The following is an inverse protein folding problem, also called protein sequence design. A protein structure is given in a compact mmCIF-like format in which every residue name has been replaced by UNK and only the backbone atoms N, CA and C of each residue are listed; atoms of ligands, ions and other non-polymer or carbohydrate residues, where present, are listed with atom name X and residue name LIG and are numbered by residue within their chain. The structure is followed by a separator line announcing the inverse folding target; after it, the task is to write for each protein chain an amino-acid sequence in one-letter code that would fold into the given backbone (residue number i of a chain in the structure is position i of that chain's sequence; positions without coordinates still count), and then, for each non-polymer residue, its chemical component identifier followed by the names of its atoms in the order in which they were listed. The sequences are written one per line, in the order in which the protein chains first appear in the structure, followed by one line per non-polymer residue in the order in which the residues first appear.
data_IF_967011528702
#
_entry.id   IF_967011528702
#
_cell.length_a   1.000
_cell.length_b   1.000
_cell.length_c   1.000
_cell.angle_alpha   90.00
_cell.angle_beta   90.00
_cell.angle_gamma   90.00
#
_symmetry.space_group_name_H-M   'P 1'
#
loop_
_entity.id
_entity.type
_entity.pdbx_description
1 polymer ?
#
# COMPACT_ATOMS: atom_id res chain seq x y z
N UNK A 1 19.47 -2.25 -5.74
CA UNK A 1 18.70 -1.42 -4.27
C UNK A 1 18.39 -2.43 -3.38
N UNK A 2 18.66 -3.98 -3.73
CA UNK A 2 18.26 -4.37 -2.64
C UNK A 2 19.72 -4.62 -1.52
N UNK A 3 20.52 -3.99 -1.92
CA UNK A 3 21.79 -3.97 -0.77
C UNK A 3 21.76 -2.66 0.23
N UNK A 4 20.57 -2.04 -0.24
CA UNK A 4 19.96 -1.20 1.20
C UNK A 4 20.03 -1.32 1.92
N UNK A 5 20.81 -1.14 3.22
CA UNK A 5 19.63 -1.68 4.72
C UNK A 5 19.83 -0.53 5.32
N UNK A 6 18.83 0.19 5.69
CA UNK A 6 17.90 1.21 6.58
C UNK A 6 18.38 0.39 7.97
N UNK A 7 18.61 1.43 8.63
CA UNK A 7 18.66 1.21 10.16
C UNK A 7 17.89 2.68 10.56
N UNK A 8 16.65 1.80 11.58
CA UNK A 8 15.52 2.98 12.27
C UNK A 8 16.19 3.27 13.50
N UNK A 9 16.30 4.43 13.84
CA UNK A 9 16.92 5.34 15.11
C UNK A 9 15.24 4.71 15.93
N UNK A 10 15.69 5.25 17.33
CA UNK A 10 14.60 4.47 18.39
C UNK A 10 13.17 4.97 18.28
N UNK A 11 12.72 6.19 17.83
CA UNK A 11 12.05 7.01 18.05
C UNK A 11 11.42 6.58 16.55
N UNK A 12 11.84 5.61 15.53
CA UNK A 12 11.24 5.11 14.38
C UNK A 12 10.93 4.15 14.44
N UNK A 13 11.52 3.36 15.51
CA UNK A 13 11.16 2.01 15.59
C UNK A 13 9.30 1.92 15.83
N UNK A 14 9.57 3.05 17.02
CA UNK A 14 8.10 2.92 17.72
C UNK A 14 6.82 3.83 17.10
N UNK A 15 6.88 3.95 16.04
CA UNK A 15 5.88 5.07 14.78
C UNK A 15 4.90 3.87 14.98
N UNK A 16 4.09 4.85 14.96
CA UNK A 16 2.28 3.88 15.07
C UNK A 16 1.75 3.74 13.68
N UNK A 17 2.47 4.46 12.54
CA UNK A 17 2.05 4.68 11.48
C UNK A 17 3.33 4.36 10.78
N UNK A 18 3.44 3.27 9.78
CA UNK A 18 4.33 3.40 8.68
C UNK A 18 4.12 3.32 7.25
N UNK A 19 4.76 4.02 6.37
CA UNK A 19 3.71 3.81 4.97
C UNK A 19 5.40 3.23 4.06
N UNK A 20 5.36 2.19 3.84
CA UNK A 20 6.21 1.16 3.12
C UNK A 20 6.37 1.84 1.54
N UNK A 21 6.67 3.01 1.22
CA UNK A 21 6.97 3.36 -0.05
C UNK A 21 7.55 2.14 -0.98
N UNK A 22 7.09 2.61 -2.60
CA UNK A 22 7.68 1.55 -3.59
C UNK A 22 9.49 1.73 -3.66
N UNK A 23 9.67 0.72 -3.13
CA UNK A 23 11.09 0.11 -2.91
C UNK A 23 11.29 -1.97 -2.81
N UNK A 24 12.57 -1.75 -3.36
CA UNK A 24 12.42 -3.53 -3.02
C UNK A 24 11.72 -4.44 -1.65
N UNK A 25 10.92 -5.26 -1.92
CA UNK A 25 10.47 -5.94 -0.98
C UNK A 25 10.84 -6.40 0.18
N UNK A 26 12.55 -6.96 -0.04
CA UNK A 26 13.60 -7.31 0.93
C UNK A 26 14.08 -5.95 1.90
N UNK A 27 14.20 -4.73 1.74
CA UNK A 27 14.28 -3.22 2.24
C UNK A 27 13.09 -2.83 3.06
N UNK A 28 11.97 -3.23 2.56
CA UNK A 28 10.65 -2.83 3.42
C UNK A 28 10.66 -4.15 4.25
N UNK A 29 10.63 -5.23 4.30
CA UNK A 29 10.60 -6.59 5.14
C UNK A 29 11.73 -5.78 5.95
N UNK A 30 13.07 -5.48 6.20
CA UNK A 30 14.03 -5.08 6.95
C UNK A 30 13.75 -4.03 7.60
N UNK A 31 13.04 -2.99 7.31
CA UNK A 31 12.00 -1.86 8.11
C UNK A 31 10.89 -2.61 8.83
N UNK A 32 10.21 -3.48 8.45
CA UNK A 32 8.99 -4.55 9.32
C UNK A 32 10.02 -4.81 10.23
N UNK A 33 11.27 -5.63 10.22
CA UNK A 33 12.17 -6.54 11.39
C UNK A 33 11.98 -5.49 12.27
N UNK A 34 12.75 -4.01 12.18
CA UNK A 34 13.36 -3.15 12.97
C UNK A 34 11.89 -2.70 13.74
N UNK A 35 10.53 -2.22 13.55
CA UNK A 35 9.56 -1.65 14.11
C UNK A 35 9.16 -2.57 15.26
N UNK A 36 9.00 -1.74 16.63
CA UNK A 36 8.64 -2.81 17.83
C UNK A 36 7.20 -2.09 18.41
N UNK A 37 6.45 -0.90 17.62
CA UNK A 37 5.40 -0.47 18.22
C UNK A 37 3.56 -1.29 18.10
N UNK A 38 3.69 -1.72 19.43
CA UNK A 38 2.32 -2.60 19.10
C UNK A 38 0.77 -2.16 18.78
N UNK A 39 0.86 -0.96 18.25
CA UNK A 39 -0.29 -0.31 17.78
C UNK A 39 0.04 -0.09 16.17
N UNK A 40 0.75 -0.48 15.82
CA UNK A 40 1.44 -0.05 14.16
C UNK A 40 0.25 -0.30 13.12
N UNK A 41 0.13 0.19 12.09
CA UNK A 41 -0.69 0.31 11.42
C UNK A 41 -0.10 0.42 10.32
N UNK A 42 0.19 -0.50 9.21
CA UNK A 42 1.71 -0.88 8.17
C UNK A 42 0.64 -0.13 6.90
N UNK A 43 0.99 0.34 6.38
CA UNK A 43 0.70 0.59 4.49
C UNK A 43 1.54 0.52 3.48
N UNK A 44 1.47 -0.44 3.10
CA UNK A 44 2.08 -0.78 1.86
C UNK A 44 1.54 -0.26 0.42
N UNK A 45 2.24 0.55 -0.30
CA UNK A 45 2.63 0.88 -1.57
C UNK A 45 3.18 0.20 -2.54
N UNK A 46 3.36 -0.50 -3.59
CA UNK A 46 3.69 -1.34 -4.23
C UNK A 46 3.37 -1.02 -6.01
N UNK A 47 4.59 -1.89 -6.76
CA UNK A 47 4.17 -1.38 -8.15
C UNK A 47 4.37 -2.63 -9.00
N UNK A 48 3.86 -2.92 -9.93
CA UNK A 48 3.46 -4.44 -11.06
C UNK A 48 5.25 -4.47 -11.26
N UNK A 49 6.52 -3.75 -10.87
CA UNK A 49 7.90 -4.26 -11.43
C UNK A 49 8.04 -5.14 -10.12
N UNK A 50 7.79 -5.46 -8.98
CA UNK A 50 8.11 -6.21 -7.72
C UNK A 50 7.14 -7.40 -8.01
N UNK A 51 5.81 -7.08 -8.71
CA UNK A 51 4.76 -8.65 -8.95
C UNK A 51 5.72 -9.45 -9.73
N UNK A 52 6.18 -8.83 -11.03
CA UNK A 52 6.87 -9.76 -11.82
C UNK A 52 8.45 -10.03 -11.65
N UNK A 53 8.89 -8.93 -10.57
CA UNK A 53 10.78 -9.68 -10.13
C UNK A 53 10.74 -10.11 -8.92
N UNK A 54 10.31 -9.93 -7.68
CA UNK A 54 10.43 -10.20 -6.45
C UNK A 54 9.00 -10.54 -6.12
N UNK A 55 8.58 -11.47 -5.91
CA UNK A 55 6.17 -12.11 -6.03
C UNK A 55 6.79 -12.59 -4.98
N UNK A 56 8.13 -13.59 -4.01
CA UNK A 56 8.17 -14.19 -3.04
C UNK A 56 8.07 -13.53 -2.24
N UNK A 57 8.98 -12.44 -2.11
CA UNK A 57 9.31 -11.27 -1.19
C UNK A 57 8.22 -10.36 -0.98
N UNK A 58 7.25 -10.38 -1.81
CA UNK A 58 6.61 -8.96 -1.92
C UNK A 58 5.43 -9.17 -0.97
N UNK A 59 5.03 -11.20 -1.36
CA UNK A 59 4.24 -11.44 -0.83
C UNK A 59 4.51 -11.42 0.65
N UNK A 60 5.92 -11.93 1.16
CA UNK A 60 6.25 -12.18 2.48
C UNK A 60 5.90 -10.78 3.07
N UNK A 61 5.91 -9.51 2.45
CA UNK A 61 5.30 -8.18 2.81
C UNK A 61 4.75 -8.06 2.96
N UNK A 62 3.83 -8.65 2.25
CA UNK A 62 1.94 -8.57 2.34
C UNK A 62 1.59 -9.12 3.34
N UNK A 63 1.79 -10.20 3.73
CA UNK A 63 1.30 -10.97 4.64
C UNK A 63 1.72 -10.22 6.53
N UNK A 64 2.64 -8.54 6.34
CA UNK A 64 2.21 -8.18 7.66
C UNK A 64 2.12 -7.02 7.29
N UNK A 65 1.32 -6.29 6.36
CA UNK A 65 0.90 -5.21 6.48
C UNK A 65 -0.59 -4.69 6.56
N UNK A 66 -1.44 -3.94 7.37
CA UNK A 66 -2.67 -3.48 7.49
C UNK A 66 -3.49 -3.32 6.09
N UNK A 67 -2.61 -2.30 5.29
CA UNK A 67 -3.52 -1.80 4.36
C UNK A 67 -2.19 -1.70 2.96
N UNK A 68 -2.88 -2.17 1.68
CA UNK A 68 -2.70 -1.88 0.54
C UNK A 68 -3.01 -1.02 -0.38
N UNK A 69 -2.41 -0.10 -0.55
CA UNK A 69 -2.27 1.05 -1.76
C UNK A 69 -2.31 0.42 -3.18
N UNK A 70 -3.07 0.65 -3.99
CA UNK A 70 -2.12 -0.31 -5.21
C UNK A 70 -3.70 0.30 -6.66
N UNK A 71 -3.10 0.52 -7.77
CA UNK A 71 -4.32 0.72 -8.89
C UNK A 71 -5.02 -0.57 -9.30
N UNK A 72 -5.68 0.12 -10.27
CA UNK A 72 -6.60 -1.13 -11.00
C UNK A 72 -5.56 -2.01 -11.32
N UNK A 73 -4.86 -2.12 -12.46
CA UNK A 73 -4.02 -3.25 -12.96
C UNK A 73 -2.89 -3.85 -12.16
N UNK A 74 -2.80 -3.14 -11.29
CA UNK A 74 -1.55 -3.98 -10.01
C UNK A 74 -2.85 -4.79 -9.16
N UNK A 75 -3.35 -4.59 -8.57
CA UNK A 75 -5.28 -5.30 -8.14
C UNK A 75 -5.11 -6.65 -9.23
N UNK A 76 -5.95 -6.10 -9.98
CA UNK A 76 -5.90 -7.31 -10.98
C UNK A 76 -4.70 -8.47 -11.24
N UNK A 77 -3.03 -7.98 -11.73
CA UNK A 77 -2.31 -8.84 -11.69
C UNK A 77 -1.91 -9.34 -10.55
N UNK A 78 -2.10 -8.80 -9.36
CA UNK A 78 -1.47 -9.65 -7.80
C UNK A 78 -2.66 -10.60 -7.73
N UNK A 79 -3.82 -10.28 -7.75
CA UNK A 79 -5.02 -11.28 -7.40
C UNK A 79 -5.13 -12.07 -8.58
N UNK A 80 -5.07 -12.10 -9.84
CA UNK A 80 -5.38 -13.05 -10.90
C UNK A 80 -7.04 -12.95 -11.16
N UNK A 81 -7.62 -12.11 -10.75
CA UNK A 81 -9.16 -11.64 -10.78
C UNK A 81 -9.46 -10.30 -11.65
N UNK A 82 -10.25 -10.27 -12.59
CA UNK A 82 -10.39 -9.59 -13.64
C UNK A 82 -11.86 -8.14 -12.83
N UNK A 83 -12.47 -8.43 -11.56
CA UNK A 83 -13.53 -7.82 -11.05
C UNK A 83 -12.46 -7.06 -10.15
N UNK A 84 -12.80 -5.82 -9.70
CA UNK A 84 -11.83 -4.91 -8.19
C UNK A 84 -12.07 -5.85 -6.97
N UNK A 85 -14.09 -6.18 -7.00
CA UNK A 85 -14.17 -6.38 -5.76
C UNK A 85 -13.31 -7.64 -5.00
N UNK A 86 -13.71 -8.88 -6.11
CA UNK A 86 -12.90 -9.71 -6.29
C UNK A 86 -11.53 -10.19 -6.18
N UNK A 87 -10.79 -9.15 -6.46
CA UNK A 87 -9.64 -8.88 -6.33
C UNK A 87 -9.19 -8.63 -5.57
N UNK A 88 -9.87 -7.41 -4.71
CA UNK A 88 -9.71 -6.75 -3.22
C UNK A 88 -9.72 -8.30 -2.17
N UNK A 89 -10.55 -8.74 -2.56
CA UNK A 89 -10.98 -9.97 -1.45
C UNK A 89 -9.81 -11.24 -1.53
N UNK A 90 -9.48 -11.13 -2.91
CA UNK A 90 -8.42 -12.23 -2.80
C UNK A 90 -7.29 -11.80 -2.27
N UNK A 91 -6.80 -10.51 -2.34
CA UNK A 91 -5.39 -10.06 -1.75
C UNK A 91 -5.97 -10.11 -0.38
N UNK A 92 -7.17 -9.44 0.64
CA UNK A 92 -6.90 -9.66 1.52
C UNK A 92 -6.79 -11.30 2.14
N UNK A 93 -6.82 -12.20 1.72
CA UNK A 93 -6.79 -13.24 2.31
C UNK A 93 -5.36 -13.71 2.40
N UNK A 94 -4.60 -12.70 2.04
CA UNK A 94 -2.80 -12.73 2.27
C UNK A 94 -2.29 -12.45 3.42
N UNK A 95 -3.04 -11.21 3.88
CA UNK A 95 -2.59 -10.48 4.98
C UNK A 95 -3.62 -9.12 5.58
N UNK A 96 -3.90 -8.47 4.67
CA UNK A 96 -4.37 -6.87 4.51
C UNK A 96 -5.58 -6.83 5.44
N UNK A 97 -6.02 -6.04 6.28
CA UNK A 97 -7.19 -5.99 6.52
C UNK A 97 -8.25 -4.88 5.25
N UNK A 98 -7.09 -4.11 4.93
CA UNK A 98 -7.65 -3.45 3.71
C UNK A 98 -7.10 -3.02 2.89
N UNK A 99 -8.51 -2.65 1.68
CA UNK A 99 -7.23 -2.43 0.21
C UNK A 99 -7.46 -1.35 -0.52
N UNK A 100 -7.05 -0.49 -1.09
CA UNK A 100 -7.25 0.46 -1.31
C UNK A 100 -6.78 1.18 -2.82
N UNK A 101 -7.91 0.96 -4.06
CA UNK A 101 -7.81 0.05 -5.30
C UNK A 101 -7.74 2.27 -5.95
N UNK A 102 -6.48 2.57 -6.38
CA UNK A 102 -6.82 3.74 -7.06
C UNK A 102 -6.88 3.60 -8.68
N UNK A 103 -7.82 4.74 -9.04
CA UNK A 103 -8.92 4.46 -10.17
C UNK A 103 -8.45 5.61 -11.20
N UNK A 104 -7.25 6.40 -10.97
CA UNK A 104 -7.38 7.63 -12.11
C UNK A 104 -7.94 8.47 -11.80
N UNK A 105 -8.11 8.96 -12.96
CA UNK A 105 -9.24 10.23 -12.95
C UNK A 105 -11.01 9.36 -12.49
N UNK A 106 -11.07 8.16 -12.09
CA UNK A 106 -11.77 7.71 -12.23
C UNK A 106 -12.14 7.41 -10.20
N UNK A 107 -11.34 7.84 -9.55
CA UNK A 107 -11.72 8.22 -8.22
C UNK A 107 -10.58 6.84 -7.50
N UNK A 108 -11.09 6.71 -6.08
CA UNK A 108 -10.74 5.60 -5.40
C UNK A 108 -11.83 4.40 -4.98
N UNK A 109 -11.46 3.14 -4.62
CA UNK A 109 -11.99 2.17 -3.56
C UNK A 109 -11.03 1.96 -2.63
N UNK A 110 -11.96 1.98 -1.79
CA UNK A 110 -11.57 1.47 -0.06
C UNK A 110 -12.59 0.20 0.19
N UNK A 111 -11.67 -1.15 0.42
CA UNK A 111 -12.46 -2.46 0.61
C UNK A 111 -11.72 -2.73 1.95
N UNK A 112 -12.56 -3.31 3.02
CA UNK A 112 -12.55 -4.13 4.44
C UNK A 112 -13.31 -5.32 4.21
N UNK A 113 -13.06 -6.52 5.13
CA UNK A 113 -13.91 -7.53 5.44
C UNK A 113 -15.45 -7.38 5.07
N UNK A 114 -15.86 -6.43 5.25
CA UNK A 114 -17.01 -6.26 5.88
C UNK A 114 -17.76 -5.09 5.02
N UNK A 115 -17.00 -4.07 4.61
CA UNK A 115 -17.55 -2.99 4.16
C UNK A 115 -16.93 -2.39 3.01
N UNK A 116 -17.27 -1.79 1.69
CA UNK A 116 -16.14 -1.06 1.12
C UNK A 116 -16.87 0.55 1.02
N UNK A 117 -16.05 1.46 0.56
CA UNK A 117 -16.32 2.50 -0.03
C UNK A 117 -15.94 3.37 -1.05
N UNK A 118 -15.99 3.99 -1.84
CA UNK A 118 -16.19 4.28 -3.39
C UNK A 118 -15.61 6.13 -3.06
N UNK A 119 -14.83 6.80 -4.03
CA UNK A 119 -14.74 8.02 -3.70
C UNK A 119 -14.31 8.03 -5.29
N UNK A 120 -15.51 9.87 -5.80
CA UNK A 120 -14.44 10.12 -6.96
C UNK A 120 -13.34 10.89 -6.89
N UNK A 121 -12.44 10.86 -8.10
CA UNK A 121 -11.37 11.85 -7.63
C UNK A 121 -11.86 13.13 -8.48
N UNK A 122 -11.44 14.45 -7.79
CA UNK A 122 -11.43 15.84 -8.07
C UNK A 122 -11.08 15.69 -9.66
N UNK A 123 -12.31 16.47 -9.95
CA UNK A 123 -11.64 17.14 -11.62
C UNK A 123 -10.64 18.14 -11.65
N UNK A 124 -9.93 17.24 -12.67
CA UNK A 124 -8.62 17.89 -13.16
C UNK A 124 -8.44 18.51 -14.72
N UNK A 125 -8.89 19.92 -14.71
CA UNK A 125 -9.01 20.05 -16.60
C UNK A 125 -7.68 19.36 -17.18
N UNK A 126 -6.51 19.80 -16.78
CA UNK A 126 -5.70 19.48 -17.87
C UNK A 126 -3.96 18.72 -16.79
N UNK A 127 -4.27 17.58 -16.80
CA UNK A 127 -2.51 16.75 -15.88
C UNK A 127 -1.48 16.93 -16.81
N UNK A 128 -0.88 17.88 -16.28
CA UNK A 128 0.88 17.90 -16.50
C UNK A 128 1.29 16.81 -16.42
N UNK A 129 1.92 16.69 -15.26
CA UNK A 129 2.98 15.33 -14.94
C UNK A 129 2.23 14.32 -13.66
N UNK A 130 1.86 13.47 -14.20
CA UNK A 130 1.03 12.48 -13.02
C UNK A 130 2.38 11.98 -12.08
N UNK A 131 3.80 12.11 -12.32
CA UNK A 131 4.62 11.37 -11.21
C UNK A 131 4.41 11.95 -10.31
N UNK A 132 4.46 10.95 -9.32
CA UNK A 132 4.57 11.16 -7.74
C UNK A 132 2.95 11.09 -7.38
N UNK A 133 1.89 10.93 -7.81
CA UNK A 133 0.41 10.92 -7.81
C UNK A 133 -0.28 9.97 -6.63
N UNK A 134 0.55 8.78 -7.26
CA UNK A 134 0.35 7.71 -5.85
C UNK A 134 1.12 7.67 -4.71
N UNK A 135 2.47 8.82 -4.73
CA UNK A 135 2.88 8.91 -3.25
C UNK A 135 2.21 10.14 -3.01
N UNK A 136 1.80 10.93 -3.33
CA UNK A 136 0.24 11.95 -2.81
C UNK A 136 -0.52 11.26 -2.13
N UNK A 137 -0.92 10.48 -3.06
CA UNK A 137 -2.36 9.58 -2.40
C UNK A 137 -1.91 8.76 -1.03
N UNK A 138 -1.14 8.15 -0.88
CA UNK A 138 -0.35 7.00 0.05
C UNK A 138 -0.10 8.21 1.44
N UNK A 139 0.76 9.28 1.15
CA UNK A 139 0.90 10.28 2.18
C UNK A 139 -0.30 10.88 2.39
N UNK A 140 -0.94 11.49 1.63
CA UNK A 140 -2.48 11.98 1.95
C UNK A 140 -3.32 11.38 2.98
N UNK A 141 -3.59 10.02 2.26
CA UNK A 141 -4.08 8.60 3.57
C UNK A 141 -3.46 8.47 4.39
N UNK A 142 -2.16 8.10 4.34
CA UNK A 142 -1.45 8.29 5.78
C UNK A 142 -1.45 9.34 7.18
N UNK A 143 -1.66 10.52 6.52
CA UNK A 143 -1.30 11.88 7.05
C UNK A 143 -2.73 11.68 7.87
N UNK A 144 -3.85 11.74 7.20
CA UNK A 144 -5.17 11.68 7.45
C UNK A 144 -5.21 10.78 8.72
N UNK A 145 -5.25 9.29 8.54
CA UNK A 145 -5.45 8.44 9.64
C UNK A 145 -4.10 8.76 11.02
N UNK A 146 -3.58 9.65 10.80
CA UNK A 146 -2.46 10.26 11.62
C UNK A 146 -3.03 11.29 12.41
N UNK A 147 -4.02 11.55 12.30
CA UNK A 147 -4.53 12.60 13.12
C UNK A 147 -6.05 12.10 13.41
N UNK A 148 -6.32 10.70 12.96
CA UNK A 148 -7.74 10.15 13.74
C UNK A 148 -7.09 9.19 15.26
N UNK A 149 -7.54 9.35 16.40
CA UNK A 149 -7.62 9.44 17.53
C UNK A 149 -8.10 8.13 17.91
#
# INVERSE_FOLDING_TARGET
MADFNPKLNDDQKQSEIIVLGNLHPLVQSTVLNQVNSENKCVILDTMNFWMDNALEELHDVIARVDVIIINDEEAIQLSGKENLFTAAQEIMTHGPSHIVIKKGEHGAMLFSKTEFFTTPAFPVKDVKDPTGAGDCFAGGFAGFLAQCE
#
